data_IF_850489118551
#
_entry.id   IF_850489118551
#
_cell.length_a   1.000
_cell.length_b   1.000
_cell.length_c   1.000
_cell.angle_alpha   90.00
_cell.angle_beta   90.00
_cell.angle_gamma   90.00
#
_symmetry.space_group_name_H-M   'P 1'
#
loop_
_entity.id
_entity.type
_entity.pdbx_description
1 polymer ?
#
# COMPACT_ATOMS: atom_id res chain seq x y z
N UNK A 1 -4.56 -67.47 -6.18
CA UNK A 1 -3.76 -66.97 -5.56
C UNK A 1 -3.04 -65.87 -5.91
N UNK A 2 -2.59 -64.79 -5.10
CA UNK A 2 -2.08 -63.47 -5.21
C UNK A 2 -1.48 -63.44 -6.40
N UNK A 3 -1.48 -62.76 -7.32
CA UNK A 3 -0.31 -61.84 -8.11
C UNK A 3 -0.74 -60.07 -8.38
N UNK A 4 -0.18 -59.85 -7.31
CA UNK A 4 1.19 -58.82 -7.38
C UNK A 4 1.04 -57.33 -8.08
N UNK A 5 1.21 -56.45 -7.32
CA UNK A 5 1.45 -55.19 -8.04
C UNK A 5 2.26 -54.65 -8.88
N UNK A 6 1.76 -54.23 -9.52
CA UNK A 6 3.19 -53.94 -10.96
C UNK A 6 2.49 -52.86 -11.89
N UNK A 7 1.77 -51.72 -11.01
CA UNK A 7 1.18 -50.87 -12.22
C UNK A 7 0.84 -49.68 -11.53
N UNK A 8 0.34 -49.46 -10.31
CA UNK A 8 0.14 -48.23 -9.43
C UNK A 8 1.24 -47.08 -9.55
N UNK A 9 2.73 -47.52 -9.76
CA UNK A 9 3.64 -46.95 -8.96
C UNK A 9 3.97 -45.49 -9.97
N UNK A 10 3.33 -45.24 -11.69
CA UNK A 10 3.60 -44.41 -12.18
C UNK A 10 2.52 -43.35 -12.36
N UNK A 11 1.92 -43.27 -11.78
CA UNK A 11 0.08 -42.70 -11.67
C UNK A 11 -0.06 -41.19 -10.36
N UNK A 12 1.09 -41.76 -8.85
CA UNK A 12 1.20 -41.02 -7.77
C UNK A 12 2.17 -40.24 -8.11
N UNK A 13 3.04 -40.31 -8.95
CA UNK A 13 4.21 -39.32 -8.66
C UNK A 13 3.68 -38.40 -9.89
N UNK A 14 2.95 -38.03 -10.34
CA UNK A 14 2.45 -37.02 -11.16
C UNK A 14 1.24 -36.32 -10.73
N UNK A 15 0.60 -36.32 -9.62
CA UNK A 15 -0.72 -35.42 -8.79
C UNK A 15 0.27 -34.56 -7.82
N UNK A 16 1.65 -35.05 -7.15
CA UNK A 16 2.26 -34.05 -5.97
C UNK A 16 2.78 -32.71 -6.72
N UNK A 17 3.10 -32.79 -8.50
CA UNK A 17 3.72 -31.94 -8.73
C UNK A 17 2.54 -30.29 -9.22
N UNK A 18 1.51 -31.02 -9.10
CA UNK A 18 0.63 -29.64 -9.54
C UNK A 18 0.11 -28.43 -8.46
N UNK A 19 0.31 -29.18 -6.93
CA UNK A 19 0.28 -28.09 -5.90
C UNK A 19 1.20 -27.00 -5.65
N UNK A 20 2.45 -26.75 -5.95
CA UNK A 20 3.61 -26.21 -5.96
C UNK A 20 3.24 -24.92 -6.44
N UNK A 21 2.60 -24.54 -7.69
CA UNK A 21 2.27 -23.36 -8.45
C UNK A 21 1.26 -22.72 -8.29
N UNK A 22 0.62 -22.52 -6.99
CA UNK A 22 -0.14 -21.56 -6.60
C UNK A 22 -0.40 -20.96 -5.14
N UNK A 23 1.30 -20.66 -4.65
CA UNK A 23 1.48 -19.64 -3.68
C UNK A 23 1.72 -18.50 -4.33
N UNK A 24 1.50 -17.93 -5.01
CA UNK A 24 1.51 -16.49 -5.35
C UNK A 24 1.49 -15.81 -4.54
N UNK A 25 2.94 -15.40 -3.66
CA UNK A 25 2.72 -14.15 -2.58
C UNK A 25 1.91 -13.10 -3.42
N UNK A 26 1.08 -12.22 -3.62
CA UNK A 26 0.59 -11.48 -3.68
C UNK A 26 1.13 -10.55 -2.77
N UNK A 27 2.81 -9.88 -3.30
CA UNK A 27 3.12 -8.95 -2.29
C UNK A 27 2.51 -7.64 -2.44
N UNK A 28 1.83 -7.34 -1.10
CA UNK A 28 1.14 -6.28 -0.45
C UNK A 28 1.44 -5.06 -1.31
N UNK A 29 0.43 -4.79 -2.63
CA UNK A 29 1.10 -4.04 -3.00
C UNK A 29 1.07 -2.35 -2.78
N UNK A 30 1.67 -2.15 -1.98
CA UNK A 30 1.39 -0.76 -0.92
C UNK A 30 0.79 0.25 -1.97
N UNK A 31 -0.12 0.68 -2.12
CA UNK A 31 -0.70 1.79 -2.76
C UNK A 31 -0.19 3.00 -2.64
N UNK A 32 0.40 3.89 -4.01
CA UNK A 32 0.65 5.16 -4.16
C UNK A 32 -0.49 5.72 -3.34
N UNK A 33 0.10 6.77 -2.10
CA UNK A 33 -0.48 7.04 -1.30
C UNK A 33 -1.07 8.84 -2.30
N UNK A 34 -0.30 8.99 -3.01
CA UNK A 34 -0.84 10.51 -3.95
C UNK A 34 -2.21 10.27 -4.95
N UNK A 35 -1.66 8.81 -4.92
CA UNK A 35 -2.60 8.62 -6.53
C UNK A 35 -4.30 8.10 -5.71
N UNK A 36 -3.92 7.56 -4.13
CA UNK A 36 -5.13 7.55 -3.93
C UNK A 36 -5.81 8.73 -3.46
N UNK A 37 -5.16 9.55 -3.21
CA UNK A 37 -6.20 11.20 -2.56
C UNK A 37 -5.94 11.91 -4.11
N UNK A 38 -5.83 11.71 -4.77
CA UNK A 38 -6.03 12.18 -6.10
C UNK A 38 -7.30 11.44 -6.57
N UNK A 39 -7.44 10.49 -6.43
CA UNK A 39 -8.84 9.80 -7.37
C UNK A 39 -10.01 9.78 -5.81
N UNK A 40 -9.30 9.93 -4.78
CA UNK A 40 -11.18 10.74 -3.66
C UNK A 40 -11.56 12.10 -4.01
N UNK A 41 -10.43 13.14 -4.65
CA UNK A 41 -10.62 14.18 -4.52
C UNK A 41 -10.35 15.17 -3.49
N UNK A 42 -9.16 14.26 -2.93
CA UNK A 42 -8.11 15.30 -1.92
C UNK A 42 -7.50 15.96 -2.51
N UNK A 43 -7.33 17.33 -2.47
CA UNK A 43 -6.30 18.03 -2.35
C UNK A 43 -5.25 17.82 -1.83
N UNK A 44 -3.99 17.56 -2.66
CA UNK A 44 -2.79 16.71 -1.59
C UNK A 44 -1.10 17.55 -2.50
N UNK A 45 -0.38 17.60 -2.23
CA UNK A 45 0.73 17.42 -2.39
C UNK A 45 1.72 16.83 -1.95
N UNK A 46 2.62 16.22 -2.86
CA UNK A 46 3.51 14.86 -3.20
C UNK A 46 4.90 15.55 -3.23
N UNK A 47 6.30 15.18 -2.80
CA UNK A 47 7.24 15.60 -3.30
C UNK A 47 7.88 16.64 -4.38
N UNK A 48 7.10 15.91 -5.76
CA UNK A 48 7.26 16.68 -6.83
C UNK A 48 6.34 18.21 -7.18
N UNK A 49 5.25 18.18 -6.24
CA UNK A 49 5.20 19.25 -6.41
C UNK A 49 5.45 20.28 -6.51
N UNK A 50 5.43 21.65 -6.60
CA UNK A 50 6.44 22.92 -7.22
C UNK A 50 5.76 23.61 -5.58
N UNK A 51 5.11 23.61 -4.68
CA UNK A 51 4.34 24.14 -3.37
C UNK A 51 4.91 23.28 -2.39
N UNK A 52 5.79 21.88 -2.65
CA UNK A 52 5.84 21.15 -1.61
C UNK A 52 7.22 21.44 -0.41
N UNK A 53 7.79 22.40 -1.06
CA UNK A 53 8.80 23.37 0.01
C UNK A 53 8.06 23.79 0.94
N UNK A 54 6.76 25.05 0.94
CA UNK A 54 5.94 25.87 1.54
C UNK A 54 5.12 24.35 2.64
N UNK A 55 4.51 23.81 1.61
CA UNK A 55 3.51 22.77 2.56
C UNK A 55 4.06 21.78 3.72
N UNK A 56 5.57 21.57 3.34
CA UNK A 56 6.19 20.93 4.45
C UNK A 56 7.11 21.78 4.83
N UNK A 57 7.23 22.65 5.22
CA UNK A 57 7.95 23.91 6.13
C UNK A 57 7.54 23.61 7.70
N UNK A 58 8.23 23.27 8.14
CA UNK A 58 8.14 23.22 10.19
C UNK A 58 8.29 24.60 10.44
N UNK A 59 7.05 24.82 11.22
CA UNK A 59 7.47 26.18 11.88
C UNK A 59 9.15 25.99 12.97
N UNK A 60 9.22 25.54 13.55
CA UNK A 60 10.81 25.18 13.98
C UNK A 60 11.90 24.88 12.91
N UNK A 61 12.75 25.54 12.52
CA UNK A 61 13.49 25.47 11.14
C UNK A 61 14.88 24.61 11.61
N UNK A 62 14.78 24.62 12.61
CA UNK A 62 15.76 23.24 13.35
C UNK A 62 15.25 21.31 12.71
N UNK A 63 14.31 21.48 12.50
CA UNK A 63 13.35 20.37 12.39
C UNK A 63 13.02 20.76 10.71
N UNK A 64 13.65 19.29 9.65
CA UNK A 64 12.93 19.11 8.71
C UNK A 64 12.44 17.57 8.44
N UNK A 65 10.86 17.79 8.47
CA UNK A 65 10.18 16.40 8.09
C UNK A 65 10.31 16.07 6.63
N UNK A 66 10.17 14.93 6.71
CA UNK A 66 9.97 14.47 5.28
C UNK A 66 8.74 13.38 4.86
N UNK A 67 7.73 14.30 4.85
CA UNK A 67 6.10 13.07 4.72
C UNK A 67 6.22 12.28 3.16
N UNK A 68 5.51 11.39 3.04
CA UNK A 68 5.00 10.80 1.72
C UNK A 68 4.28 11.81 1.17
N UNK A 69 3.46 12.15 1.59
CA UNK A 69 2.51 13.68 1.10
C UNK A 69 1.69 14.23 2.15
N UNK A 70 1.34 15.07 1.44
CA UNK A 70 0.32 16.38 2.59
C UNK A 70 -1.26 16.21 1.64
N UNK A 71 -2.07 15.77 2.64
CA UNK A 71 -3.25 16.31 2.10
C UNK A 71 -4.36 17.18 3.21
N UNK A 72 -4.73 18.31 2.85
CA UNK A 72 -5.61 19.53 2.58
C UNK A 72 -7.53 19.11 2.34
N UNK A 73 -7.54 18.12 3.46
CA UNK A 73 -9.36 17.80 3.27
C UNK A 73 -9.89 19.47 4.13
N UNK A 74 -11.02 19.16 3.13
CA UNK A 74 -12.33 20.36 3.17
C UNK A 74 -12.93 20.02 3.96
N UNK A 75 -13.31 18.62 4.30
CA UNK A 75 -14.85 17.82 5.06
C UNK A 75 -14.32 16.75 5.81
N UNK A 76 -15.07 16.64 6.80
CA UNK A 76 -15.13 15.24 7.12
C UNK A 76 -14.89 13.94 6.60
N UNK A 77 -15.61 13.86 5.08
CA UNK A 77 -15.88 12.77 4.24
C UNK A 77 -14.09 12.69 4.22
N UNK A 78 -13.55 14.24 3.46
CA UNK A 78 -12.26 13.91 2.90
C UNK A 78 -10.97 13.83 3.83
N UNK A 79 -11.48 13.50 5.03
CA UNK A 79 -10.51 14.07 6.34
C UNK A 79 -10.51 12.08 6.35
N UNK A 80 -11.70 11.02 6.11
CA UNK A 80 -12.04 10.15 6.50
C UNK A 80 -11.53 8.99 5.04
N UNK A 81 -11.56 9.95 3.93
CA UNK A 81 -10.75 9.31 2.44
C UNK A 81 -9.04 9.31 2.84
N UNK A 82 -9.02 10.52 3.32
CA UNK A 82 -7.36 10.23 2.85
C UNK A 82 -6.82 9.40 4.59
N UNK A 83 -7.40 9.09 5.57
CA UNK A 83 -7.23 8.41 6.42
C UNK A 83 -7.06 7.00 6.03
N UNK A 84 -8.18 6.32 5.17
CA UNK A 84 -8.21 5.57 4.21
C UNK A 84 -7.01 5.01 3.31
N UNK A 85 -6.53 6.27 2.58
CA UNK A 85 -5.72 6.34 1.51
C UNK A 85 -4.44 5.80 2.28
N UNK A 86 -4.38 6.69 3.72
CA UNK A 86 -3.16 6.33 4.07
C UNK A 86 -2.78 5.29 4.90
N UNK A 87 -3.99 4.32 5.86
CA UNK A 87 -4.12 2.76 6.03
C UNK A 87 -3.51 1.83 4.62
N UNK A 88 -4.20 2.13 3.43
CA UNK A 88 -4.47 1.21 2.48
C UNK A 88 -2.37 1.39 2.13
N UNK A 89 -1.86 2.45 2.11
CA UNK A 89 -0.84 2.73 1.69
C UNK A 89 0.40 2.27 2.52
N UNK A 90 -0.34 1.73 4.01
CA UNK A 90 0.50 1.33 5.22
C UNK A 90 1.16 2.87 6.16
N UNK A 91 1.28 3.53 5.66
CA UNK A 91 1.89 4.75 6.11
C UNK A 91 1.23 5.41 7.50
N UNK A 92 2.05 6.14 8.48
CA UNK A 92 1.78 6.68 9.49
C UNK A 92 1.23 8.29 9.52
N UNK A 93 0.49 8.54 9.82
CA UNK A 93 -0.44 9.71 9.91
C UNK A 93 -0.65 10.43 10.99
N UNK A 94 -0.08 11.61 10.89
CA UNK A 94 0.21 12.99 12.10
C UNK A 94 -0.76 13.99 11.13
N UNK A 95 -1.82 14.92 11.77
CA UNK A 95 -2.28 16.03 11.65
C UNK A 95 -1.56 17.02 11.99
N UNK A 96 -1.22 17.98 10.74
CA UNK A 96 -0.59 19.93 11.22
C UNK A 96 -1.41 20.47 11.42
N UNK A 97 -1.87 21.37 12.69
CA UNK A 97 -2.88 22.52 12.76
C UNK A 97 -1.98 23.48 13.15
N UNK A 98 -2.12 25.00 12.56
CA UNK A 98 -1.79 26.44 12.70
C UNK A 98 -0.14 25.97 11.73
N UNK A 99 -0.54 26.61 10.24
CA UNK A 99 0.58 27.17 9.56
C UNK A 99 0.44 28.67 9.38
#
# INVERSE_FOLDING_TARGET
MVASVSGASRAIFALCSLIAAQGGFAAAQTADIGSCLAKAGVENSVPTTSTWAVDTEAWNSRVSPKPSAVAFPKTEEEVSAALKCAADAGVKVTTLGGN
#
